data_IF_401011036290
#
_entry.id   IF_401011036290
#
_cell.length_a   1.000
_cell.length_b   1.000
_cell.length_c   1.000
_cell.angle_alpha   90.00
_cell.angle_beta   90.00
_cell.angle_gamma   90.00
#
_symmetry.space_group_name_H-M   'P 1'
#
loop_
_entity.id
_entity.type
_entity.pdbx_description
1 polymer ?
#
# COMPACT_ATOMS: atom_id res chain seq x y z
N UNK A 1 -5.08 -4.03 3.88
CA UNK A 1 -4.37 -3.47 2.47
C UNK A 1 -5.32 -2.54 1.85
N UNK A 2 -4.49 -2.46 0.66
CA UNK A 2 -4.97 -1.38 -0.39
C UNK A 2 -4.08 -0.70 -1.07
N UNK A 3 -3.92 -1.02 -2.52
CA UNK A 3 -3.02 -0.12 -3.44
C UNK A 3 -3.84 0.55 -4.26
N UNK A 4 -4.41 1.86 -4.10
CA UNK A 4 -4.99 2.74 -4.92
C UNK A 4 -4.43 3.35 -6.18
N UNK A 5 -5.08 3.97 -7.01
CA UNK A 5 -4.35 4.25 -8.38
C UNK A 5 -5.10 6.11 -8.17
N UNK A 6 -4.89 7.07 -8.52
CA UNK A 6 -5.64 8.21 -9.06
C UNK A 6 -4.97 8.72 -10.37
N UNK A 7 -5.97 9.34 -10.90
CA UNK A 7 -5.40 9.83 -12.06
C UNK A 7 -6.35 11.29 -12.41
N UNK A 8 -5.34 12.41 -12.61
CA UNK A 8 -6.09 13.55 -12.17
C UNK A 8 -6.96 14.14 -11.12
N UNK A 9 -6.69 13.84 -10.10
CA UNK A 9 -7.41 13.34 -8.75
C UNK A 9 -8.44 12.66 -8.32
N UNK A 10 -9.22 11.92 -9.48
CA UNK A 10 -10.20 10.63 -9.10
C UNK A 10 -9.47 9.50 -8.99
N UNK A 11 -10.16 8.73 -7.65
CA UNK A 11 -9.83 7.27 -7.70
C UNK A 11 -10.22 6.91 -8.73
N UNK A 12 -9.10 5.74 -9.11
CA UNK A 12 -9.82 4.66 -10.12
C UNK A 12 -10.13 3.11 -9.40
N UNK A 13 -10.42 2.43 -10.11
CA UNK A 13 -10.71 0.66 -9.49
C UNK A 13 -8.93 0.40 -8.48
N UNK A 14 -9.17 0.02 -7.70
CA UNK A 14 -8.22 -0.31 -6.67
C UNK A 14 -7.42 -1.88 -7.28
N UNK A 15 -6.10 -1.34 -7.62
CA UNK A 15 -5.43 -2.53 -8.39
C UNK A 15 -5.31 -3.43 -7.77
N UNK A 16 -4.54 -2.88 -6.07
CA UNK A 16 -5.05 -4.51 -5.53
C UNK A 16 -5.64 -4.25 -3.59
N UNK A 17 -5.72 -5.01 -3.25
CA UNK A 17 -6.50 -5.12 -1.84
C UNK A 17 -6.57 -6.29 -1.12
N UNK A 18 -6.32 -6.63 -0.11
CA UNK A 18 -6.17 -7.95 0.90
C UNK A 18 -7.13 -7.04 2.06
N UNK A 19 -8.38 -7.51 2.37
CA UNK A 19 -9.10 -6.94 3.64
C UNK A 19 -8.57 -8.18 4.77
N UNK A 20 -7.92 -9.11 4.46
CA UNK A 20 -7.81 -10.39 5.88
C UNK A 20 -6.06 -10.60 5.47
N UNK A 21 -5.00 -9.55 5.38
CA UNK A 21 -3.68 -9.65 5.39
C UNK A 21 -3.49 -9.78 6.79
N UNK A 22 -2.70 -11.13 6.53
CA UNK A 22 -1.47 -11.53 7.80
C UNK A 22 -0.07 -11.03 7.63
N UNK A 23 0.58 -10.64 8.53
CA UNK A 23 1.76 -10.46 8.21
C UNK A 23 2.74 -11.24 8.14
N UNK A 24 2.43 -12.57 8.79
CA UNK A 24 2.79 -14.02 8.33
C UNK A 24 2.92 -14.71 7.46
N UNK A 25 1.89 -14.06 6.70
CA UNK A 25 1.60 -15.22 4.95
C UNK A 25 1.65 -13.76 3.94
N UNK A 26 2.90 -13.92 3.27
CA UNK A 26 3.35 -13.36 2.48
C UNK A 26 3.67 -14.00 1.02
N UNK A 27 2.64 -13.72 0.37
CA UNK A 27 2.38 -14.57 -1.00
C UNK A 27 2.63 -13.24 -2.65
N UNK A 28 3.04 -13.70 -3.24
CA UNK A 28 2.51 -12.84 -4.87
C UNK A 28 1.45 -13.62 -5.48
N UNK A 29 0.37 -12.36 -5.22
CA UNK A 29 -1.22 -12.62 -5.98
C UNK A 29 -0.95 -11.85 -7.27
N UNK A 30 -1.91 -12.83 -8.13
CA UNK A 30 -2.14 -12.12 -9.55
C UNK A 30 -3.23 -11.02 -9.36
N UNK A 31 -2.79 -9.71 -10.11
CA UNK A 31 -3.89 -8.82 -10.18
C UNK A 31 -5.37 -9.25 -10.77
N UNK A 32 -6.65 -8.75 -10.21
CA UNK A 32 -7.58 -9.31 -11.00
C UNK A 32 -7.84 -8.68 -11.92
N UNK A 33 -7.07 -7.60 -12.51
CA UNK A 33 -7.24 -7.04 -13.80
C UNK A 33 -5.94 -6.12 -14.20
N UNK A 34 -5.65 -6.47 -15.29
CA UNK A 34 -4.33 -5.50 -16.25
C UNK A 34 -4.51 -3.63 -15.97
N UNK A 35 -3.71 -3.40 -14.66
CA UNK A 35 -4.04 -1.69 -14.77
C UNK A 35 -2.04 -1.16 -15.60
N UNK A 36 -3.30 -0.54 -16.22
CA UNK A 36 -2.04 0.95 -16.94
C UNK A 36 -2.22 1.66 -16.28
N UNK A 37 -0.66 1.97 -15.57
CA UNK A 37 -0.36 3.27 -15.25
C UNK A 37 0.57 4.22 -15.96
N UNK A 38 -0.35 5.51 -16.11
CA UNK A 38 0.30 6.44 -17.14
C UNK A 38 1.38 7.39 -16.25
N UNK A 39 2.40 8.19 -16.88
CA UNK A 39 2.62 9.69 -16.55
C UNK A 39 1.94 10.69 -15.86
N UNK A 40 1.88 10.87 -14.24
CA UNK A 40 0.86 11.76 -13.73
C UNK A 40 -0.06 11.15 -12.31
N UNK A 41 0.25 9.26 -13.15
CA UNK A 41 -0.65 9.00 -12.05
C UNK A 41 -0.09 9.07 -10.70
N UNK A 42 -0.68 8.92 -9.03
CA UNK A 42 -0.37 9.07 -8.30
C UNK A 42 -1.57 7.49 -7.84
N UNK A 43 0.33 6.72 -7.11
CA UNK A 43 -0.15 5.22 -6.46
C UNK A 43 -0.62 5.81 -4.96
N UNK A 44 -0.99 5.27 -4.03
CA UNK A 44 -1.10 5.34 -2.94
C UNK A 44 -1.68 4.07 -1.90
N UNK A 45 -0.56 3.74 -1.36
CA UNK A 45 -0.56 2.21 -0.52
C UNK A 45 -1.49 2.52 0.82
N UNK A 46 -2.31 1.88 1.27
CA UNK A 46 -2.91 2.10 2.58
C UNK A 46 -2.56 0.80 3.46
N UNK A 47 -2.36 0.70 4.42
CA UNK A 47 -2.30 -0.25 5.22
C UNK A 47 -2.91 0.20 6.89
N UNK A 48 -3.50 -0.80 7.56
CA UNK A 48 -4.65 -0.70 8.70
C UNK A 48 -3.78 -2.08 9.59
N UNK A 49 -3.51 -1.49 10.68
CA UNK A 49 -2.68 -2.21 11.76
C UNK A 49 -3.70 -1.86 13.27
N UNK A 50 -4.18 -3.14 13.65
CA UNK A 50 -4.48 -3.12 14.72
C UNK A 50 -3.45 -2.90 16.20
N UNK A 51 -3.55 -2.10 16.84
CA UNK A 51 -2.61 -1.63 18.02
C UNK A 51 -3.41 -2.23 19.02
N UNK A 52 -4.33 -2.21 19.34
CA UNK A 52 -5.33 -2.36 20.43
C UNK A 52 -4.48 -3.05 21.97
N UNK A 53 -4.17 -4.56 21.35
CA UNK A 53 -3.39 -5.12 22.71
C UNK A 53 -1.90 -4.81 22.41
N UNK A 54 -1.47 -3.81 22.08
CA UNK A 54 0.08 -3.60 21.95
C UNK A 54 0.49 -2.29 23.15
N UNK A 55 1.28 -2.76 24.01
CA UNK A 55 1.48 -1.75 25.06
C UNK A 55 3.01 -1.68 25.26
N UNK A 56 3.98 -0.48 25.32
CA UNK A 56 3.77 0.74 25.15
C UNK A 56 3.49 0.78 23.63
N UNK A 57 3.01 2.36 22.58
CA UNK A 57 2.76 1.94 21.42
C UNK A 57 3.98 1.94 20.77
N UNK A 58 3.35 1.34 19.44
CA UNK A 58 5.03 1.34 18.72
C UNK A 58 4.85 2.23 17.59
N UNK A 59 5.87 2.92 17.69
CA UNK A 59 6.36 3.67 16.80
C UNK A 59 7.17 2.80 15.39
N UNK A 60 6.68 2.81 14.39
CA UNK A 60 7.33 2.09 13.47
C UNK A 60 8.66 2.62 12.90
N UNK A 61 9.48 2.18 13.02
CA UNK A 61 10.83 2.65 12.53
C UNK A 61 10.99 2.81 11.20
N UNK A 62 11.26 3.95 10.49
CA UNK A 62 11.13 4.11 8.98
C UNK A 62 13.48 4.24 9.13
N UNK A 63 13.52 3.20 8.63
CA UNK A 63 15.04 2.83 8.09
C UNK A 63 14.98 3.56 7.01
N UNK A 64 14.65 4.35 6.42
CA UNK A 64 15.08 5.15 5.40
C UNK A 64 16.13 5.15 4.90
N UNK A 65 16.79 4.61 3.70
CA UNK A 65 18.20 5.26 2.81
C UNK A 65 16.80 5.92 1.87
N UNK A 66 17.97 7.81 2.20
CA UNK A 66 16.92 8.97 1.38
C UNK A 66 17.16 8.31 -0.15
N UNK A 67 16.06 7.89 -0.43
CA UNK A 67 15.79 8.24 -1.92
C UNK A 67 16.04 9.39 -3.08
N UNK A 68 17.60 9.67 -3.41
CA UNK A 68 18.53 10.70 -3.60
C UNK A 68 18.09 10.44 -5.71
N UNK A 69 17.22 11.29 -5.49
CA UNK A 69 16.81 11.33 -7.14
C UNK A 69 18.10 12.18 -7.69
N UNK A 70 18.58 11.70 -8.74
CA UNK A 70 20.28 12.27 -9.33
C UNK A 70 19.79 13.98 -9.52
#
# INVERSE_FOLDING_TARGET
MKLRQFRNGTELPWIAYDNHYDFNYQQNRLLPEYRNIFKGDHLTYECTDDSSNRLPPQAKKWNGTTFGIP
#
